data_IF_766526220459
#
_entry.id   IF_766526220459
#
_cell.length_a   1.000
_cell.length_b   1.000
_cell.length_c   1.000
_cell.angle_alpha   90.00
_cell.angle_beta   90.00
_cell.angle_gamma   90.00
#
_symmetry.space_group_name_H-M   'P 1'
#
loop_
_entity.id
_entity.type
_entity.pdbx_description
1 polymer ?
#
# COMPACT_ATOMS: atom_id res chain seq x y z
N UNK A 1 -0.94 12.56 2.55
CA UNK A 1 -0.84 10.71 3.47
C UNK A 1 -2.41 10.42 3.28
N UNK A 2 -3.00 10.94 4.09
CA UNK A 2 -4.41 10.77 4.32
C UNK A 2 -5.22 11.05 3.69
N UNK A 3 -5.42 12.07 2.41
CA UNK A 3 -6.34 11.94 1.48
C UNK A 3 -6.00 11.23 0.66
N UNK A 4 -4.93 10.47 0.34
CA UNK A 4 -4.49 9.37 -0.66
C UNK A 4 -4.56 8.28 -0.11
N UNK A 5 -5.31 8.05 1.08
CA UNK A 5 -5.24 6.77 1.91
C UNK A 5 -3.79 5.69 1.90
N UNK A 6 -2.81 6.44 1.55
CA UNK A 6 -1.36 6.13 1.10
C UNK A 6 -0.60 5.23 2.81
N UNK A 7 -0.55 4.02 3.01
CA UNK A 7 0.23 3.18 4.22
C UNK A 7 1.79 2.64 3.55
N UNK A 8 2.48 2.93 4.16
CA UNK A 8 4.10 2.14 4.10
C UNK A 8 3.91 0.94 4.12
N UNK A 9 5.35 0.26 4.32
CA UNK A 9 5.10 -1.21 4.02
C UNK A 9 4.93 -2.09 5.27
N UNK A 10 4.95 -1.32 6.61
CA UNK A 10 4.31 -2.34 7.57
C UNK A 10 2.55 -2.70 7.97
N UNK A 11 1.76 -1.90 6.98
CA UNK A 11 0.58 -1.76 6.90
C UNK A 11 -0.14 -2.99 7.38
N UNK A 12 0.52 -4.35 6.95
CA UNK A 12 -0.36 -5.46 7.21
C UNK A 12 -0.12 -5.81 8.35
N UNK A 13 0.93 -5.18 9.22
CA UNK A 13 1.02 -5.64 10.19
C UNK A 13 0.75 -4.51 11.39
N UNK A 14 0.65 -3.47 11.12
CA UNK A 14 0.64 -2.38 12.16
C UNK A 14 -0.76 -1.29 11.78
N UNK A 15 -1.37 -1.75 10.51
CA UNK A 15 -2.72 -1.24 10.28
C UNK A 15 -2.52 -0.11 8.90
N UNK A 16 -3.83 0.40 8.53
CA UNK A 16 -3.65 1.28 7.47
C UNK A 16 -3.53 2.96 8.09
N UNK A 17 -3.34 3.75 7.54
CA UNK A 17 -3.28 5.09 7.83
C UNK A 17 -4.94 5.60 8.12
N UNK A 18 -5.83 4.87 7.39
CA UNK A 18 -7.40 4.57 8.03
C UNK A 18 -7.45 4.58 9.83
N UNK A 19 -6.40 3.30 10.47
CA UNK A 19 -7.14 3.08 11.62
C UNK A 19 -5.96 3.79 12.56
N UNK A 20 -5.70 4.88 12.08
CA UNK A 20 -4.59 6.02 12.91
C UNK A 20 -5.36 7.26 13.15
N UNK A 21 -6.64 7.04 11.93
CA UNK A 21 -7.36 8.63 12.16
C UNK A 21 -8.29 8.76 13.66
N UNK A 22 -8.08 9.58 14.46
CA UNK A 22 -9.16 9.86 15.42
C UNK A 22 -10.06 11.03 15.11
N UNK A 23 -9.90 12.59 14.26
CA UNK A 23 -10.76 13.15 14.30
C UNK A 23 -10.05 13.92 12.81
N UNK A 24 -11.05 14.52 12.61
CA UNK A 24 -10.55 15.49 11.44
C UNK A 24 -11.49 17.18 11.75
N UNK A 25 -10.56 17.92 10.91
CA UNK A 25 -11.66 19.43 10.67
C UNK A 25 -11.50 19.53 9.23
N UNK A 26 -12.52 19.99 8.50
CA UNK A 26 -12.75 19.84 7.00
C UNK A 26 -13.07 21.23 6.56
N UNK A 27 -13.41 21.52 5.63
CA UNK A 27 -13.99 22.63 4.28
C UNK A 27 -14.68 21.96 3.53
N UNK A 28 -15.96 21.62 3.48
CA UNK A 28 -16.74 21.10 2.25
C UNK A 28 -17.17 21.77 1.54
N UNK A 29 -17.84 21.39 0.36
CA UNK A 29 -17.98 22.13 -1.36
C UNK A 29 -19.05 22.91 -0.98
N UNK A 30 -19.91 23.60 0.35
CA UNK A 30 -20.46 24.55 1.19
C UNK A 30 -20.18 25.92 1.09
N UNK A 31 -18.66 25.62 1.72
CA UNK A 31 -17.96 26.17 2.53
C UNK A 31 -18.40 26.24 3.85
N UNK A 32 -18.28 25.15 4.45
CA UNK A 32 -18.78 25.44 5.88
C UNK A 32 -17.77 24.29 6.69
N UNK A 33 -17.05 25.04 7.81
CA UNK A 33 -16.35 24.57 8.26
C UNK A 33 -16.60 23.12 9.53
N UNK A 34 -16.17 21.88 8.95
CA UNK A 34 -16.86 21.29 9.89
C UNK A 34 -15.72 20.31 10.90
N UNK A 35 -16.16 19.30 12.01
CA UNK A 35 -15.24 19.02 12.80
C UNK A 35 -15.78 17.41 13.27
N UNK A 36 -15.37 16.24 12.49
CA UNK A 36 -16.15 14.90 12.86
C UNK A 36 -14.59 13.99 13.83
N UNK A 37 -15.40 13.54 14.98
CA UNK A 37 -14.65 12.51 15.44
C UNK A 37 -13.63 13.51 16.30
N UNK A 38 -12.45 12.89 17.23
CA UNK A 38 -11.83 13.80 17.96
C UNK A 38 -10.40 13.49 18.21
N UNK A 39 -10.12 13.60 19.61
CA UNK A 39 -8.96 12.99 20.03
C UNK A 39 -8.92 11.87 20.98
N UNK A 40 -10.33 10.88 20.65
CA UNK A 40 -10.73 9.73 21.69
C UNK A 40 -10.36 8.32 20.80
N UNK A 41 -9.97 7.82 21.20
CA UNK A 41 -9.54 6.50 20.54
C UNK A 41 -10.94 5.31 20.34
N UNK A 42 -11.86 5.52 21.41
CA UNK A 42 -13.09 5.29 21.00
C UNK A 42 -14.10 6.17 20.74
N UNK A 43 -14.67 6.61 19.57
CA UNK A 43 -15.74 7.86 19.24
C UNK A 43 -17.05 6.62 19.10
N UNK A 44 -18.53 6.39 19.99
CA UNK A 44 -19.25 6.22 20.09
C UNK A 44 -20.45 6.77 19.67
N UNK A 45 -20.41 8.02 19.06
CA UNK A 45 -21.75 8.79 18.80
C UNK A 45 -21.31 9.48 17.27
N UNK A 46 -22.29 9.17 16.19
CA UNK A 46 -22.54 8.97 15.21
C UNK A 46 -21.78 8.09 14.07
N UNK A 47 -21.70 8.81 12.72
CA UNK A 47 -21.24 8.21 11.54
C UNK A 47 -19.65 8.42 11.66
N UNK A 48 -18.79 7.35 11.01
CA UNK A 48 -17.22 7.53 11.33
C UNK A 48 -16.31 8.54 9.68
N UNK A 49 -16.88 9.48 9.92
CA UNK A 49 -16.91 10.55 8.86
C UNK A 49 -14.99 10.85 8.42
N UNK A 50 -14.55 10.65 9.89
CA UNK A 50 -13.58 10.84 9.85
C UNK A 50 -12.33 9.91 9.16
N UNK A 51 -12.72 8.76 9.56
CA UNK A 51 -12.38 7.51 8.62
C UNK A 51 -12.62 7.61 6.77
N UNK A 52 -14.19 7.70 6.62
CA UNK A 52 -14.82 8.11 5.36
C UNK A 52 -13.45 8.83 4.15
N UNK A 53 -12.94 9.83 4.78
CA UNK A 53 -11.82 11.14 4.50
C UNK A 53 -10.85 10.63 4.08
N UNK A 54 -10.29 9.37 4.47
CA UNK A 54 -9.52 8.59 4.35
C UNK A 54 -9.16 8.22 3.27
N UNK A 55 -8.61 8.17 1.93
CA UNK A 55 -8.69 7.66 1.12
C UNK A 55 -9.26 8.31 -0.05
N UNK A 56 -10.15 9.40 0.18
CA UNK A 56 -11.08 10.43 -0.64
C UNK A 56 -10.48 10.80 -1.67
N UNK A 57 -8.85 10.93 -1.59
CA UNK A 57 -8.36 11.43 -2.97
C UNK A 57 -8.34 13.25 -2.88
N UNK A 58 -9.51 13.93 -1.53
CA UNK A 58 -9.58 15.39 -1.55
C UNK A 58 -10.71 15.68 -2.33
N UNK A 59 -11.72 14.57 -3.14
CA UNK A 59 -12.71 14.96 -3.71
C UNK A 59 -14.08 15.57 -2.74
N UNK A 60 -14.47 14.75 -1.24
CA UNK A 60 -15.20 15.57 -0.56
C UNK A 60 -15.02 16.82 0.08
N UNK A 61 -14.05 17.20 0.02
CA UNK A 61 -13.50 18.70 0.96
C UNK A 61 -11.91 18.58 1.32
N UNK A 62 -12.18 20.03 1.47
CA UNK A 62 -10.22 20.12 1.95
C UNK A 62 -9.96 19.65 3.71
N UNK A 63 -9.22 18.99 3.89
CA UNK A 63 -8.42 18.58 4.95
C UNK A 63 -7.82 19.51 6.06
N UNK A 64 -8.21 20.28 6.95
CA UNK A 64 -7.38 21.60 7.18
C UNK A 64 -6.85 21.05 8.67
N UNK A 65 -7.41 20.15 9.50
CA UNK A 65 -6.79 19.79 10.63
C UNK A 65 -6.69 17.73 10.84
N UNK A 66 -5.87 17.23 11.44
CA UNK A 66 -5.99 15.86 11.40
C UNK A 66 -5.21 15.14 12.93
N UNK A 67 -6.03 14.26 13.77
CA UNK A 67 -5.78 13.96 14.52
C UNK A 67 -5.10 12.37 14.44
N UNK A 68 -4.46 11.98 14.89
CA UNK A 68 -3.84 10.72 14.80
C UNK A 68 -3.25 10.36 16.01
N UNK A 69 -3.53 9.14 15.99
CA UNK A 69 -3.25 8.37 17.54
C UNK A 69 -1.54 7.78 16.99
N UNK A 70 -0.72 7.51 18.04
CA UNK A 70 0.53 7.14 17.59
C UNK A 70 0.84 5.75 18.22
N UNK A 71 2.23 4.85 17.77
CA UNK A 71 2.04 4.04 18.85
C UNK A 71 3.67 4.43 19.04
N UNK A 72 4.22 3.57 20.36
CA UNK A 72 5.67 3.35 20.82
C UNK A 72 6.69 3.18 19.63
N UNK A 73 7.61 3.47 19.67
CA UNK A 73 8.69 3.30 19.23
C UNK A 73 9.17 2.04 19.83
N UNK A 74 9.58 0.52 18.68
CA UNK A 74 9.59 -0.59 19.07
C UNK A 74 11.03 -0.56 19.49
N UNK A 75 11.93 -1.23 20.77
CA UNK A 75 12.79 -1.09 21.31
C UNK A 75 13.62 -1.53 20.13
N UNK A 76 13.53 -3.06 19.66
CA UNK A 76 14.19 -3.31 18.40
C UNK A 76 13.76 -3.74 17.20
N UNK A 77 14.87 -4.14 16.52
CA UNK A 77 14.33 -3.97 14.65
C UNK A 77 15.98 -4.59 14.01
N UNK A 78 15.20 -5.98 13.44
CA UNK A 78 16.07 -6.69 12.30
C UNK A 78 15.58 -7.02 11.19
N UNK A 79 16.15 -7.08 10.39
CA UNK A 79 15.81 -7.01 8.61
C UNK A 79 16.84 -8.38 8.27
N UNK A 80 15.80 -9.74 7.85
CA UNK A 80 16.49 -10.72 7.09
C UNK A 80 15.76 -11.00 5.43
N UNK A 81 17.27 -11.22 5.03
CA UNK A 81 17.50 -11.05 3.45
C UNK A 81 17.11 -12.90 2.82
N UNK A 82 16.23 -13.13 1.97
CA UNK A 82 16.39 -14.63 1.51
C UNK A 82 16.07 -14.62 0.29
N UNK A 83 17.49 -15.10 -1.07
CA UNK A 83 16.92 -15.34 -2.11
C UNK A 83 16.32 -16.68 -2.46
N UNK A 84 14.65 -16.11 -3.07
CA UNK A 84 13.80 -16.98 -3.65
C UNK A 84 12.38 -16.43 -3.84
N UNK A 85 12.37 -17.31 -5.29
CA UNK A 85 11.09 -17.13 -6.20
C UNK A 85 10.05 -16.78 -5.25
N UNK A 86 9.19 -15.65 -6.11
CA UNK A 86 7.71 -15.17 -5.71
C UNK A 86 7.09 -16.17 -5.06
N UNK A 87 6.87 -17.37 -5.48
CA UNK A 87 6.19 -18.05 -5.09
C UNK A 87 5.99 -18.52 -3.91
N UNK A 88 7.28 -19.33 -3.87
CA UNK A 88 8.03 -19.53 -2.37
C UNK A 88 8.18 -18.37 -1.54
N UNK A 89 8.15 -17.40 -1.31
CA UNK A 89 8.59 -16.14 -0.97
C UNK A 89 7.03 -15.93 -0.23
N UNK A 90 6.11 -15.82 -0.85
CA UNK A 90 4.75 -15.90 -0.58
C UNK A 90 4.22 -16.71 0.67
N UNK A 91 4.73 -18.43 -0.29
CA UNK A 91 4.22 -19.25 0.90
C UNK A 91 4.89 -19.13 2.13
N UNK A 92 6.01 -19.06 1.99
CA UNK A 92 6.81 -18.43 3.47
C UNK A 92 6.50 -17.24 4.03
N UNK A 93 6.18 -16.32 3.78
CA UNK A 93 5.12 -15.24 4.39
C UNK A 93 4.24 -15.87 4.83
N UNK A 94 3.38 -16.97 4.33
CA UNK A 94 1.97 -17.20 5.32
C UNK A 94 2.43 -18.15 5.65
N UNK A 95 3.39 -19.03 6.15
CA UNK A 95 3.78 -20.17 6.95
C UNK A 95 3.92 -18.98 8.22
N UNK A 96 5.05 -18.00 7.61
CA UNK A 96 5.66 -17.21 9.38
C UNK A 96 4.23 -16.38 9.84
N UNK A 97 3.30 -15.73 8.74
CA UNK A 97 2.38 -15.01 9.48
C UNK A 97 1.47 -15.78 9.93
N UNK A 98 1.52 -17.26 10.24
CA UNK A 98 0.83 -18.08 11.11
C UNK A 98 1.39 -18.52 12.69
N UNK A 99 2.80 -17.66 12.48
CA UNK A 99 3.67 -18.01 13.84
C UNK A 99 3.56 -16.84 14.68
N UNK A 100 4.12 -16.92 15.64
CA UNK A 100 4.12 -15.79 16.70
C UNK A 100 5.43 -14.90 16.60
N UNK A 101 5.46 -14.49 15.68
CA UNK A 101 6.30 -13.66 15.12
C UNK A 101 6.49 -12.40 14.89
N UNK A 102 7.09 -11.70 15.74
CA UNK A 102 7.27 -10.38 15.55
C UNK A 102 7.30 -9.78 13.93
N UNK A 103 6.63 -10.01 12.71
CA UNK A 103 6.60 -9.61 11.31
C UNK A 103 5.79 -8.25 11.42
N UNK A 104 6.67 -7.15 11.22
CA UNK A 104 6.78 -5.92 10.65
C UNK A 104 6.30 -5.49 9.44
N UNK A 105 7.07 -5.53 8.21
CA UNK A 105 7.12 -5.61 6.84
C UNK A 105 7.76 -6.53 5.83
N UNK A 106 7.20 -6.71 4.85
CA UNK A 106 8.04 -7.32 3.75
C UNK A 106 7.72 -6.48 2.48
N UNK A 107 9.01 -6.91 1.78
CA UNK A 107 9.38 -6.66 -0.22
C UNK A 107 10.08 -7.73 -0.51
N UNK A 108 9.10 -8.44 -1.59
CA UNK A 108 10.17 -9.29 -2.38
C UNK A 108 10.04 -7.91 -3.95
N UNK A 109 11.35 -8.46 -4.12
CA UNK A 109 11.69 -7.48 -5.26
C UNK A 109 12.78 -8.42 -6.75
N UNK A 110 12.78 -8.31 -7.79
CA UNK A 110 13.41 -8.85 -8.81
C UNK A 110 14.95 -7.84 -8.83
N UNK A 111 15.74 -7.70 -7.94
CA UNK A 111 16.72 -6.48 -7.86
C UNK A 111 17.88 -7.27 -8.83
N UNK A 112 17.98 -6.45 -9.80
CA UNK A 112 18.83 -6.47 -10.80
C UNK A 112 20.05 -5.16 -10.53
N UNK A 113 20.29 -4.61 -9.40
CA UNK A 113 20.94 -3.56 -9.21
C UNK A 113 22.42 -3.33 -8.58
N UNK A 114 22.66 -5.08 -8.54
CA UNK A 114 24.21 -5.45 -8.00
C UNK A 114 24.70 -5.89 -9.86
N UNK A 115 25.60 -5.69 -9.98
CA UNK A 115 26.10 -5.51 -11.27
C UNK A 115 26.56 -7.27 -11.36
N UNK A 116 27.19 -7.66 -10.28
CA UNK A 116 26.97 -9.34 -10.08
C UNK A 116 26.10 -9.90 -10.41
N UNK A 117 25.14 -9.98 -10.27
CA UNK A 117 23.86 -10.66 -10.31
C UNK A 117 23.64 -11.38 -11.16
N UNK A 118 23.19 -12.39 -11.74
CA UNK A 118 23.16 -13.08 -12.74
C UNK A 118 21.77 -12.42 -13.74
N UNK A 119 21.68 -12.07 -15.06
CA UNK A 119 20.50 -11.81 -16.00
C UNK A 119 19.29 -12.59 -16.02
N UNK A 120 18.94 -10.99 -15.22
CA UNK A 120 17.12 -11.11 -14.79
C UNK A 120 17.35 -10.63 -13.27
N UNK A 121 18.36 -10.44 -12.79
CA UNK A 121 18.43 -10.03 -11.10
C UNK A 121 18.34 -10.83 -10.56
N UNK A 122 18.67 -11.23 -9.45
CA UNK A 122 17.99 -11.88 -8.08
C UNK A 122 16.72 -11.51 -7.15
N UNK A 123 16.11 -13.06 -7.21
CA UNK A 123 14.85 -12.81 -6.23
C UNK A 123 14.97 -12.69 -5.09
N UNK A 124 14.82 -11.75 -4.41
CA UNK A 124 15.06 -11.10 -2.74
C UNK A 124 13.71 -10.68 -2.09
N UNK A 125 13.51 -11.60 -0.85
CA UNK A 125 12.50 -11.35 -0.14
C UNK A 125 13.27 -10.69 1.20
N UNK A 126 12.57 -9.49 1.12
CA UNK A 126 13.46 -8.84 2.50
C UNK A 126 12.18 -9.03 3.74
N UNK A 127 12.49 -9.23 5.01
CA UNK A 127 11.61 -9.50 6.03
C UNK A 127 12.12 -8.27 7.21
N UNK A 128 11.27 -7.60 7.54
CA UNK A 128 11.24 -6.75 8.50
C UNK A 128 10.91 -7.42 9.74
N UNK A 129 11.42 -7.25 11.35
CA UNK A 129 11.19 -8.31 12.57
C UNK A 129 11.04 -6.75 13.69
N UNK A 130 10.30 -6.28 14.08
CA UNK A 130 9.93 -5.49 14.84
C UNK A 130 9.05 -5.25 16.07
N UNK A 131 9.96 -5.21 17.38
CA UNK A 131 8.96 -5.49 18.77
C UNK A 131 10.21 -5.66 20.05
N UNK A 132 9.65 -6.38 21.12
CA UNK A 132 11.15 -6.58 22.22
C UNK A 132 12.20 -7.15 21.67
N UNK A 133 13.38 -6.73 22.35
CA UNK A 133 14.38 -7.05 21.53
C UNK A 133 14.82 -9.29 21.85
N UNK A 134 14.47 -9.31 22.74
CA UNK A 134 14.71 -11.40 22.85
C UNK A 134 13.59 -11.80 21.62
N UNK A 135 12.20 -11.07 21.60
CA UNK A 135 10.97 -11.70 20.51
C UNK A 135 12.22 -11.00 19.21
N UNK A 136 12.66 -10.31 18.64
CA UNK A 136 13.46 -10.17 17.19
C UNK A 136 14.36 -11.52 17.33
N UNK A 137 15.18 -11.21 18.48
CA UNK A 137 16.26 -12.27 18.50
C UNK A 137 15.92 -13.63 18.19
N UNK A 138 14.98 -14.22 19.00
CA UNK A 138 14.64 -15.47 18.35
C UNK A 138 13.79 -15.53 16.87
N UNK A 139 13.05 -14.74 16.37
CA UNK A 139 12.69 -14.81 15.57
C UNK A 139 13.61 -14.63 14.60
N UNK A 140 14.82 -14.25 14.62
CA UNK A 140 15.89 -14.16 13.33
C UNK A 140 16.62 -15.54 13.25
N UNK A 141 16.71 -16.31 14.83
CA UNK A 141 17.11 -17.64 14.73
C UNK A 141 16.53 -18.39 14.15
N UNK A 142 15.13 -18.23 14.41
CA UNK A 142 14.04 -19.35 13.84
C UNK A 142 13.86 -19.45 12.53
N UNK A 143 14.10 -17.96 11.91
CA UNK A 143 13.79 -18.10 10.38
C UNK A 143 15.38 -18.30 9.85
N UNK A 144 16.32 -17.70 10.06
CA UNK A 144 17.62 -18.23 9.53
C UNK A 144 17.70 -19.87 9.62
N UNK A 145 17.31 -20.97 10.54
CA UNK A 145 17.49 -21.95 10.69
C UNK A 145 16.24 -22.62 9.47
N UNK A 146 15.27 -22.07 9.36
CA UNK A 146 13.71 -21.95 8.21
C UNK A 146 14.40 -22.09 6.91
N UNK A 147 14.90 -21.23 6.64
CA UNK A 147 15.13 -21.29 5.42
C UNK A 147 17.15 -20.33 5.67
N UNK A 148 17.98 -20.42 3.77
CA UNK A 148 18.77 -20.13 4.09
C UNK A 148 18.80 -18.48 3.94
N UNK A 149 19.49 -17.51 4.75
CA UNK A 149 19.23 -16.11 4.46
C UNK A 149 20.29 -15.37 5.25
N UNK A 150 20.26 -13.96 5.38
CA UNK A 150 21.40 -13.09 5.71
C UNK A 150 20.87 -12.05 6.79
N UNK A 151 21.48 -11.95 7.86
CA UNK A 151 20.45 -9.98 8.29
C UNK A 151 21.42 -9.35 8.02
N UNK A 152 20.70 -8.48 7.33
CA UNK A 152 21.13 -7.03 7.12
C UNK A 152 21.91 -6.12 8.71
N UNK A 153 23.00 -5.47 7.96
CA UNK A 153 23.11 -4.16 8.89
C UNK A 153 21.86 -3.45 9.29
N UNK A 154 21.57 -2.95 10.06
CA UNK A 154 20.65 -2.01 11.19
C UNK A 154 20.72 -0.99 10.08
N UNK A 155 21.49 -0.26 9.99
CA UNK A 155 21.50 1.30 9.54
C UNK A 155 21.19 1.40 7.95
N UNK A 156 21.72 0.06 7.27
CA UNK A 156 21.57 0.39 5.92
C UNK A 156 20.35 -0.52 5.96
N UNK A 157 19.21 -1.18 6.51
CA UNK A 157 17.92 -1.88 6.56
C UNK A 157 17.05 -0.56 6.59
N UNK A 158 17.34 0.19 7.88
CA UNK A 158 16.59 1.53 7.82
C UNK A 158 16.44 2.33 6.62
N UNK A 159 17.54 2.59 6.28
CA UNK A 159 17.25 3.29 4.86
C UNK A 159 16.53 2.32 4.00
N UNK A 160 16.59 1.95 3.49
CA UNK A 160 16.33 0.74 2.35
C UNK A 160 14.47 0.59 2.73
N UNK A 161 14.12 0.74 3.84
CA UNK A 161 13.06 1.09 4.51
C UNK A 161 12.56 2.62 4.17
N UNK A 162 13.52 3.06 4.33
CA UNK A 162 12.68 4.53 4.35
C UNK A 162 12.50 5.19 2.41
N UNK A 163 13.24 3.98 1.85
CA UNK A 163 13.74 4.37 0.45
C UNK A 163 11.83 4.04 -0.33
N UNK A 164 11.74 2.06 0.78
CA UNK A 164 10.51 1.70 0.12
C UNK A 164 9.32 1.99 0.53
N UNK A 165 9.30 2.77 1.67
CA UNK A 165 7.95 3.82 2.48
C UNK A 165 8.21 4.67 1.33
N UNK A 166 9.04 5.80 0.87
CA UNK A 166 9.00 6.82 0.23
C UNK A 166 8.71 6.60 -1.52
N UNK A 167 8.54 5.19 -1.64
CA UNK A 167 8.47 4.47 -3.41
C UNK A 167 9.97 5.34 -3.95
N UNK A 168 10.67 5.26 -3.46
CA UNK A 168 12.35 5.25 -3.67
C UNK A 168 13.41 4.56 -3.99
N UNK A 169 12.90 3.09 -4.27
CA UNK A 169 13.76 1.80 -4.45
C UNK A 169 14.33 2.52 -5.89
N UNK A 170 14.95 1.63 -6.55
CA UNK A 170 15.76 1.74 -8.09
C UNK A 170 14.01 0.97 -8.22
N UNK A 171 13.23 0.60 -8.59
CA UNK A 171 12.33 -0.42 -8.69
C UNK A 171 11.01 0.58 -9.41
N UNK A 172 11.15 1.78 -8.43
CA UNK A 172 9.94 2.94 -8.73
C UNK A 172 10.72 4.35 -9.57
N UNK A 173 12.26 4.43 -9.39
CA UNK A 173 12.73 5.17 -10.14
C UNK A 173 13.01 5.25 -11.31
N UNK A 174 13.70 3.74 -11.91
CA UNK A 174 14.10 3.19 -12.93
C UNK A 174 13.07 2.71 -13.94
N UNK A 175 12.32 3.79 -14.38
CA UNK A 175 10.91 3.23 -15.04
C UNK A 175 11.51 2.10 -16.64
N UNK A 176 11.26 0.99 -16.50
CA UNK A 176 11.78 0.33 -17.32
C UNK A 176 11.45 0.55 -19.18
N UNK A 177 10.69 1.25 -19.33
CA UNK A 177 10.10 1.79 -20.99
C UNK A 177 8.96 2.88 -20.66
N UNK A 178 9.41 3.68 -21.59
CA UNK A 178 8.56 4.94 -21.74
C UNK A 178 7.24 5.31 -21.96
N UNK A 179 6.75 3.67 -22.25
CA UNK A 179 4.86 3.62 -22.76
C UNK A 179 4.75 2.61 -21.37
N UNK A 180 5.25 2.12 -20.58
CA UNK A 180 4.81 1.74 -19.28
C UNK A 180 4.36 2.73 -18.28
N UNK A 181 3.46 1.80 -17.52
CA UNK A 181 2.88 3.06 -16.42
C UNK A 181 2.84 2.00 -14.63
N UNK A 182 3.28 2.69 -13.80
CA UNK A 182 3.14 1.99 -12.66
C UNK A 182 1.33 1.57 -12.00
N UNK A 183 1.11 0.23 -12.06
CA UNK A 183 -0.06 -0.17 -11.57
C UNK A 183 0.26 -0.42 -9.92
N UNK A 184 -0.76 -0.31 -9.09
CA UNK A 184 -1.04 -0.90 -7.92
C UNK A 184 -2.09 -1.87 -7.68
N UNK A 185 -1.54 -3.17 -7.47
CA UNK A 185 -2.88 -3.87 -6.69
C UNK A 185 -3.12 -4.33 -5.60
N UNK A 186 -3.87 -3.99 -5.19
CA UNK A 186 -3.97 -4.33 -3.78
C UNK A 186 -5.46 -5.54 -3.80
N UNK A 187 -4.70 -6.70 -3.12
CA UNK A 187 -4.98 -8.32 -3.22
C UNK A 187 -5.38 -8.72 -1.66
N UNK A 188 -6.02 -9.65 -2.34
CA UNK A 188 -5.83 -10.72 -0.72
C UNK A 188 -4.15 -11.49 -0.57
N UNK A 189 -3.91 -11.37 0.80
CA UNK A 189 -2.92 -11.67 0.98
C UNK A 189 -2.44 -13.22 0.86
N UNK A 190 -3.41 -13.95 0.83
CA UNK A 190 -3.26 -15.16 0.43
C UNK A 190 -3.38 -15.67 -1.14
N UNK A 191 -3.19 -14.16 -2.16
CA UNK A 191 -3.46 -14.21 -3.90
C UNK A 191 -2.18 -15.30 -4.17
N UNK A 192 -1.85 -15.58 -5.45
CA UNK A 192 -0.80 -16.63 -5.68
C UNK A 192 0.31 -15.41 -6.27
N UNK A 193 1.12 -16.26 -6.44
CA UNK A 193 2.15 -15.23 -7.52
C UNK A 193 1.83 -15.15 -9.17
N UNK A 194 1.59 -14.50 -9.42
CA UNK A 194 1.31 -13.49 -11.23
C UNK A 194 2.26 -14.07 -11.81
N UNK A 195 1.60 -14.57 -12.76
CA UNK A 195 2.74 -15.18 -13.67
C UNK A 195 2.46 -13.51 -14.82
N UNK A 196 3.14 -12.48 -14.65
CA UNK A 196 2.84 -11.37 -15.47
C UNK A 196 4.43 -11.36 -16.32
N UNK A 197 4.46 -10.49 -17.28
CA UNK A 197 6.12 -10.52 -18.39
C UNK A 197 6.46 -9.41 -17.74
N UNK A 198 5.93 -8.28 -16.48
CA UNK A 198 6.53 -6.70 -16.01
C UNK A 198 7.08 -7.24 -14.70
N UNK A 199 8.31 -6.45 -14.89
CA UNK A 199 8.89 -6.32 -13.10
C UNK A 199 7.63 -6.12 -12.57
N UNK A 200 7.75 -6.80 -11.08
CA UNK A 200 7.01 -6.83 -10.11
C UNK A 200 7.70 -6.38 -8.44
N UNK A 201 6.94 -6.16 -8.05
CA UNK A 201 7.24 -5.47 -6.40
C UNK A 201 6.61 -5.98 -5.68
N UNK A 202 6.50 -6.84 -4.48
CA UNK A 202 5.57 -7.26 -3.59
C UNK A 202 5.73 -6.62 -2.11
N UNK A 203 4.88 -6.03 -1.58
CA UNK A 203 4.80 -5.64 -0.20
C UNK A 203 3.61 -6.36 0.57
N UNK A 204 3.56 -5.71 2.20
CA UNK A 204 2.21 -6.19 2.75
C UNK A 204 1.96 -7.91 2.84
N UNK A 205 3.16 -8.34 2.91
CA UNK A 205 3.09 -9.75 3.18
C UNK A 205 1.87 -10.77 1.99
N UNK A 206 2.58 -10.09 0.82
CA UNK A 206 1.52 -10.34 -0.87
C UNK A 206 0.48 -9.72 -0.77
N UNK A 207 -0.20 -8.55 -0.09
CA UNK A 207 -1.14 -8.05 -0.17
C UNK A 207 -1.28 -6.78 -0.73
N UNK A 208 -0.25 -6.21 -1.33
CA UNK A 208 0.43 -5.17 -2.58
C UNK A 208 1.16 -5.66 -3.13
N UNK A 209 0.47 -5.15 -4.42
CA UNK A 209 1.69 -5.93 -5.79
C UNK A 209 1.83 -4.13 -6.72
N UNK A 210 2.97 -4.12 -6.81
CA UNK A 210 3.15 -3.02 -7.91
C UNK A 210 3.94 -3.94 -9.26
N UNK A 211 3.55 -2.96 -10.25
CA UNK A 211 4.14 -3.11 -11.41
C UNK A 211 3.91 -2.62 -12.46
N UNK A 212 5.10 -2.28 -13.40
CA UNK A 212 5.00 -1.10 -14.18
C UNK A 212 4.94 -2.45 -15.58
N UNK A 213 3.48 -2.20 -15.96
CA UNK A 213 2.65 -2.63 -17.05
C UNK A 213 2.37 -1.18 -18.16
N UNK A 214 1.87 -1.86 -19.44
CA UNK A 214 1.37 -0.42 -20.47
C UNK A 214 0.19 -0.78 -19.98
N UNK A 215 -0.85 0.06 -20.38
CA UNK A 215 -1.70 0.85 -19.78
C UNK A 215 -3.07 0.71 -20.72
N UNK A 216 -2.76 -0.17 -21.71
CA UNK A 216 -4.37 -1.38 -22.43
C UNK A 216 -4.08 -2.77 -21.84
N UNK A 217 -2.93 -3.10 -20.68
CA UNK A 217 -3.40 -3.92 -19.96
C UNK A 217 -4.30 -3.79 -18.78
N UNK A 218 -4.69 -2.44 -18.54
CA UNK A 218 -5.80 -2.01 -17.10
C UNK A 218 -7.04 -3.24 -17.21
N UNK A 219 -7.64 -3.69 -18.56
CA UNK A 219 -8.65 -4.70 -17.97
C UNK A 219 -8.62 -5.79 -17.39
N UNK A 220 -7.16 -6.65 -18.21
CA UNK A 220 -6.58 -7.53 -17.66
C UNK A 220 -6.59 -7.77 -15.91
N UNK A 221 -5.38 -6.63 -15.87
CA UNK A 221 -5.11 -6.17 -14.21
C UNK A 221 -6.50 -5.83 -13.47
N UNK A 222 -7.41 -5.24 -14.17
CA UNK A 222 -8.45 -5.05 -12.71
C UNK A 222 -8.95 -6.37 -12.92
N UNK A 223 -9.37 -7.10 -13.70
CA UNK A 223 -9.75 -8.25 -13.55
C UNK A 223 -9.45 -9.12 -12.25
N UNK A 224 -7.65 -9.34 -12.65
CA UNK A 224 -7.07 -10.31 -11.56
C UNK A 224 -6.70 -9.83 -10.58
N UNK A 225 -6.89 -8.68 -10.33
CA UNK A 225 -6.76 -8.27 -8.79
C UNK A 225 -8.83 -8.44 -8.61
N UNK A 226 -9.56 -8.06 -8.96
CA UNK A 226 -10.88 -8.45 -8.67
C UNK A 226 -10.87 -10.63 -8.58
N UNK A 227 -10.62 -10.98 -8.93
CA UNK A 227 -10.78 -12.27 -8.64
C UNK A 227 -9.61 -12.70 -7.58
N UNK A 228 -9.14 -12.01 -7.22
CA UNK A 228 -7.88 -12.41 -5.89
C UNK A 228 -8.64 -11.00 -5.02
N UNK A 229 -9.60 -11.19 -4.97
CA UNK A 229 -10.11 -10.27 -3.75
C UNK A 229 -10.13 -8.72 -3.81
N UNK A 230 -9.57 -7.82 -4.57
CA UNK A 230 -9.07 -6.37 -4.80
C UNK A 230 -9.21 -5.88 -5.96
N UNK A 231 -8.46 -4.86 -5.61
CA UNK A 231 -8.32 -3.68 -6.92
C UNK A 231 -7.45 -3.39 -7.47
N UNK A 232 -7.39 -3.06 -8.73
CA UNK A 232 -6.17 -2.69 -9.06
C UNK A 232 -6.34 -1.03 -9.61
N UNK A 233 -5.60 0.11 -9.67
CA UNK A 233 -5.26 1.30 -9.53
C UNK A 233 -4.28 1.19 -10.46
N UNK A 234 -4.38 2.53 -11.49
CA UNK A 234 -3.07 3.35 -11.82
C UNK A 234 -2.47 4.50 -11.30
N UNK A 235 -1.25 4.10 -11.11
CA UNK A 235 -0.24 5.02 -10.07
C UNK A 235 0.46 6.24 -10.37
N UNK A 236 0.93 4.91 -11.69
CA UNK A 236 1.66 6.89 -12.23
C UNK A 236 1.20 6.32 -13.61
N UNK A 237 1.21 7.89 -14.75
CA UNK A 237 0.11 7.39 -16.12
C UNK A 237 2.09 7.20 -16.41
N UNK A 238 1.62 6.50 -17.90
CA UNK A 238 3.13 6.52 -18.74
C UNK A 238 3.55 7.85 -19.42
N UNK A 239 2.44 8.64 -19.79
CA UNK A 239 2.93 10.35 -20.36
C UNK A 239 1.66 10.99 -19.33
N UNK A 240 2.45 12.42 -19.93
CA UNK A 240 1.67 13.55 -19.10
C UNK A 240 0.26 13.70 -19.50
N UNK A 241 -0.32 12.90 -21.06
CA UNK A 241 -1.34 13.46 -21.27
C UNK A 241 -2.70 12.17 -20.81
N UNK A 242 -1.97 11.29 -20.32
CA UNK A 242 -3.06 10.28 -19.81
C UNK A 242 -3.68 10.48 -18.25
N UNK A 243 -3.73 11.89 -18.00
CA UNK A 243 -4.55 11.84 -16.85
C UNK A 243 -6.11 11.71 -17.02
N UNK A 244 -6.42 10.74 -16.61
CA UNK A 244 -7.79 10.12 -16.07
C UNK A 244 -8.99 9.84 -17.01
N UNK A 245 -8.81 8.91 -18.22
CA UNK A 245 -9.66 8.52 -18.59
C UNK A 245 -10.12 7.07 -18.18
N UNK A 246 -11.06 7.50 -17.30
CA UNK A 246 -11.34 6.23 -16.20
C UNK A 246 -11.29 6.42 -14.57
N UNK A 247 -11.36 7.66 -14.17
CA UNK A 247 -11.14 7.23 -12.46
C UNK A 247 -9.57 6.51 -11.84
N UNK A 248 -9.17 6.80 -11.09
CA UNK A 248 -8.36 5.91 -10.47
C UNK A 248 -9.08 4.55 -9.85
N UNK A 249 -9.54 4.64 -9.58
CA UNK A 249 -10.35 3.11 -9.09
C UNK A 249 -11.64 2.53 -10.20
N UNK A 250 -11.83 1.25 -10.09
CA UNK A 250 -13.10 0.65 -10.71
C UNK A 250 -14.15 0.21 -9.49
N UNK A 251 -14.95 0.78 -9.40
CA UNK A 251 -16.16 0.13 -8.32
C UNK A 251 -16.59 -1.46 -8.70
N UNK A 252 -16.97 -2.03 -7.58
CA UNK A 252 -17.11 -3.16 -7.50
C UNK A 252 -18.65 -3.43 -8.06
N UNK A 253 -19.70 -2.49 -7.93
CA UNK A 253 -20.83 -2.75 -8.14
C UNK A 253 -22.15 -1.41 -8.07
N UNK A 254 -22.88 -1.76 -8.85
CA UNK A 254 -23.71 -0.21 -8.37
C UNK A 254 -24.57 0.54 -7.35
N UNK A 255 -24.63 -0.82 -6.40
CA UNK A 255 -25.07 0.00 -5.08
C UNK A 255 -23.53 0.87 -4.58
N UNK A 256 -22.43 0.45 -5.07
CA UNK A 256 -21.21 1.21 -4.31
C UNK A 256 -20.76 2.51 -4.89
N UNK A 257 -21.17 2.36 -6.64
CA UNK A 257 -21.61 3.45 -7.25
C UNK A 257 -22.63 4.70 -6.96
N UNK A 258 -23.61 4.17 -6.41
CA UNK A 258 -25.01 5.19 -5.69
C UNK A 258 -24.49 5.60 -4.77
N UNK A 259 -23.60 4.62 -4.10
CA UNK A 259 -23.21 5.47 -2.05
C UNK A 259 -22.38 6.33 -2.60
N UNK A 260 -21.11 6.00 -3.42
CA UNK A 260 -20.46 7.37 -3.51
C UNK A 260 -20.80 8.61 -3.95
N UNK A 261 -21.20 8.58 -5.05
CA UNK A 261 -22.40 9.61 -5.50
C UNK A 261 -23.25 10.45 -4.76
N UNK A 262 -23.84 9.99 -3.83
CA UNK A 262 -24.53 10.89 -2.81
C UNK A 262 -23.48 11.28 -1.88
N UNK A 263 -22.49 10.39 -1.49
CA UNK A 263 -21.54 11.09 -0.49
C UNK A 263 -20.63 12.39 -1.55
N UNK A 264 -20.46 12.11 -2.58
CA UNK A 264 -20.34 13.57 -3.47
C UNK A 264 -21.20 14.56 -3.46
N UNK A 265 -22.28 14.58 -3.44
CA UNK A 265 -23.32 15.15 -3.51
C UNK A 265 -23.92 15.74 -1.80
N UNK A 266 -23.62 15.12 -1.25
CA UNK A 266 -23.76 15.63 0.50
C UNK A 266 -22.69 16.52 0.68
N UNK A 267 -21.58 16.29 0.40
CA UNK A 267 -20.13 17.42 1.03
C UNK A 267 -19.95 18.06 -0.18
N UNK A 268 -19.68 17.96 -1.32
CA UNK A 268 -19.44 19.29 -2.21
C UNK A 268 -20.14 19.30 -3.46
N UNK A 269 -21.84 19.60 -3.54
CA UNK A 269 -23.07 19.64 -4.27
C UNK A 269 -22.37 20.33 -5.81
N UNK A 270 -21.44 21.16 -5.52
CA UNK A 270 -20.98 22.21 -6.80
C UNK A 270 -19.66 21.12 -7.65
N UNK A 271 -19.19 20.22 -7.32
CA UNK A 271 -18.66 18.94 -7.93
C UNK A 271 -16.84 20.80 -7.98
N UNK A 272 -16.52 20.79 -6.62
CA UNK A 272 -15.46 22.08 -6.59
C UNK A 272 -14.70 21.14 -6.29
N UNK A 273 -14.06 20.43 -5.85
CA UNK A 273 -13.17 19.24 -5.01
C UNK A 273 -13.13 18.50 -5.93
N UNK A 274 -11.92 18.15 -6.78
CA UNK A 274 -11.21 17.24 -7.46
C UNK A 274 -12.28 16.23 -8.63
N UNK A 275 -12.45 17.32 -9.25
CA UNK A 275 -13.96 16.13 -9.91
C UNK A 275 -13.19 15.67 -11.18
N UNK A 276 -13.73 14.28 -11.33
CA UNK A 276 -13.28 12.70 -11.77
C UNK A 276 -11.85 12.10 -11.47
N UNK A 277 -11.51 12.52 -10.21
CA UNK A 277 -9.93 11.79 -9.57
C UNK A 277 -10.37 10.89 -8.86
N UNK A 278 -11.37 10.77 -8.26
CA UNK A 278 -11.67 8.98 -7.80
C UNK A 278 -12.23 8.41 -8.80
N UNK A 279 -13.13 8.70 -9.34
CA UNK A 279 -14.18 7.97 -10.25
C UNK A 279 -14.35 8.99 -11.21
N UNK A 280 -14.24 8.36 -12.31
CA UNK A 280 -15.02 9.06 -13.99
C UNK A 280 -15.92 10.32 -13.55
N UNK A 281 -17.04 9.57 -13.16
CA UNK A 281 -18.43 10.32 -12.85
C UNK A 281 -18.63 11.15 -11.73
N UNK A 282 -17.33 11.07 -10.74
CA UNK A 282 -17.41 11.87 -9.67
C UNK A 282 -16.42 12.87 -9.16
#
# INVERSE_FOLDING_TARGET
MVACGLSGPARASVGGVRDYVLGLKMINGRGEALTFGGQVMKNVAGYDVSRLMVGAMGTLGLLTEISLKVLPVAPAEATLVFEMPQAHALEQLHTWGGQPLPLNASCWVCDDTDPTAPRGGRELLFVRLRGAEAAVEAACQKMLAEQTGTRMDNAQAQGDWALCRNQQLPFFLAKPASDLALWRLSVAQTAPAFNLPWPQLVEWHGGLRWLWAPVDAASKLKALARENGGHAMLFVAAGATETGAGGLFSLKNPAESAIQRRLKETFDPQGLFNPGRLLEAI
#
